data_IF_934002715731
#
_entry.id   IF_934002715731
#
_cell.length_a   1.000
_cell.length_b   1.000
_cell.length_c   1.000
_cell.angle_alpha   90.00
_cell.angle_beta   90.00
_cell.angle_gamma   90.00
#
_symmetry.space_group_name_H-M   'P 1'
#
loop_
_entity.id
_entity.type
_entity.pdbx_description
1 polymer ?
#
# COMPACT_ATOMS: atom_id res chain seq x y z
N UNK A 1 -19.99 6.41 -10.46
CA UNK A 1 -20.07 5.08 -11.30
C UNK A 1 -19.47 5.68 -12.38
N UNK A 2 -18.57 4.61 -13.25
CA UNK A 2 -17.99 4.72 -14.22
C UNK A 2 -19.08 4.08 -15.02
N UNK A 3 -19.93 2.90 -15.30
CA UNK A 3 -21.11 2.93 -15.85
C UNK A 3 -21.11 3.70 -17.35
N UNK A 4 -21.06 4.96 -17.06
CA UNK A 4 -21.33 5.60 -18.49
C UNK A 4 -20.03 5.59 -19.46
N UNK A 5 -18.79 4.93 -18.83
CA UNK A 5 -17.69 5.21 -19.69
C UNK A 5 -17.63 3.95 -20.19
N UNK A 6 -18.13 2.88 -19.80
CA UNK A 6 -18.38 1.80 -20.68
C UNK A 6 -19.03 2.22 -22.12
N UNK A 7 -20.05 2.74 -22.04
CA UNK A 7 -20.57 3.42 -23.25
C UNK A 7 -20.37 4.20 -24.22
N UNK A 8 -19.03 4.78 -23.67
CA UNK A 8 -19.07 5.85 -24.21
C UNK A 8 -19.95 6.97 -24.02
N UNK A 9 -20.75 7.14 -22.95
CA UNK A 9 -21.55 8.57 -22.95
C UNK A 9 -21.40 9.55 -21.66
N UNK A 10 -21.72 10.36 -21.37
CA UNK A 10 -21.70 11.17 -20.51
C UNK A 10 -22.50 10.86 -19.31
N UNK A 11 -23.80 10.90 -19.64
CA UNK A 11 -24.64 10.14 -18.44
C UNK A 11 -25.02 8.67 -19.05
N UNK A 12 -25.38 7.82 -17.11
CA UNK A 12 -25.81 6.34 -17.37
C UNK A 12 -27.51 7.08 -17.89
N UNK A 13 -27.88 7.99 -17.28
CA UNK A 13 -29.50 8.09 -18.30
C UNK A 13 -29.90 8.12 -19.50
N UNK A 14 -28.89 8.61 -20.49
CA UNK A 14 -28.76 8.35 -21.71
C UNK A 14 -29.04 6.77 -22.07
N UNK A 15 -28.39 5.84 -21.54
CA UNK A 15 -28.48 4.26 -21.59
C UNK A 15 -30.24 3.94 -22.18
N UNK A 16 -30.16 3.13 -22.82
CA UNK A 16 -31.76 2.66 -23.20
C UNK A 16 -31.66 1.00 -22.19
N UNK A 17 -32.64 0.22 -21.89
CA UNK A 17 -32.32 -0.89 -21.40
C UNK A 17 -32.48 -1.96 -22.44
N UNK A 18 -32.54 -1.79 -23.46
CA UNK A 18 -31.40 -2.80 -24.43
C UNK A 18 -30.41 -2.70 -24.27
N UNK A 19 -29.43 -1.70 -24.66
CA UNK A 19 -27.89 -1.55 -24.34
C UNK A 19 -27.76 -1.83 -23.32
N UNK A 20 -28.55 -1.47 -21.92
CA UNK A 20 -27.93 -2.37 -20.29
C UNK A 20 -27.89 -3.37 -20.52
N UNK A 21 -28.93 -4.55 -21.35
CA UNK A 21 -28.85 -5.53 -21.36
C UNK A 21 -27.73 -6.32 -22.11
N UNK A 22 -26.15 -5.45 -22.64
CA UNK A 22 -25.11 -6.28 -23.00
C UNK A 22 -24.00 -5.94 -22.05
N UNK A 23 -24.42 -5.28 -21.13
CA UNK A 23 -23.32 -4.26 -20.29
C UNK A 23 -22.04 -5.13 -19.85
N UNK A 24 -22.37 -6.71 -19.69
CA UNK A 24 -21.02 -7.45 -19.08
C UNK A 24 -20.00 -7.45 -20.44
N UNK A 25 -21.10 -7.86 -21.64
CA UNK A 25 -19.90 -7.92 -22.64
C UNK A 25 -19.08 -6.40 -22.90
N UNK A 26 -19.81 -5.90 -22.65
CA UNK A 26 -19.28 -4.31 -23.33
C UNK A 26 -18.30 -3.89 -22.10
N UNK A 27 -18.23 -4.33 -20.97
CA UNK A 27 -17.65 -4.08 -19.89
C UNK A 27 -16.14 -5.07 -19.95
N UNK A 28 -16.16 -6.08 -20.53
CA UNK A 28 -15.18 -6.99 -21.09
C UNK A 28 -13.74 -6.59 -22.51
N UNK A 29 -14.85 -5.83 -23.50
CA UNK A 29 -14.50 -5.19 -24.45
C UNK A 29 -14.01 -3.88 -23.39
N UNK A 30 -14.11 -2.92 -22.84
CA UNK A 30 -13.68 -2.06 -22.60
C UNK A 30 -12.34 -1.89 -21.59
N UNK A 31 -12.74 -3.14 -20.63
CA UNK A 31 -11.21 -3.45 -19.94
C UNK A 31 -10.46 -3.81 -20.86
N UNK A 32 -10.33 -4.48 -21.76
CA UNK A 32 -9.38 -5.61 -23.12
C UNK A 32 -8.62 -4.05 -23.64
N UNK A 33 -9.91 -3.35 -24.34
CA UNK A 33 -9.18 -2.34 -24.92
C UNK A 33 -8.15 -0.96 -24.21
N UNK A 34 -8.61 -0.54 -23.00
CA UNK A 34 -8.70 0.28 -21.91
C UNK A 34 -7.35 -0.71 -21.44
N UNK A 35 -6.98 -1.96 -21.13
CA UNK A 35 -5.21 -2.60 -20.53
C UNK A 35 -4.78 -2.47 -21.46
N UNK A 36 -4.93 -3.11 -22.99
CA UNK A 36 -4.42 -3.14 -24.13
C UNK A 36 -3.52 -1.53 -24.33
N UNK A 37 -4.39 -0.35 -24.03
CA UNK A 37 -3.88 1.05 -24.78
C UNK A 37 -3.18 1.12 -23.53
N UNK A 38 -2.89 1.45 -22.24
CA UNK A 38 -2.20 1.22 -21.02
C UNK A 38 -1.22 0.57 -20.50
N UNK A 39 -1.32 -0.95 -20.83
CA UNK A 39 -0.28 -1.85 -20.40
C UNK A 39 0.30 -2.67 -21.38
N UNK A 40 -0.58 -3.08 -22.31
CA UNK A 40 -0.18 -3.68 -23.83
C UNK A 40 -1.37 -5.11 -23.62
N UNK A 41 -0.83 -5.89 -24.84
CA UNK A 41 -1.66 -7.10 -24.78
C UNK A 41 -1.79 -8.15 -23.18
N UNK A 42 -0.37 -8.42 -22.44
CA UNK A 42 0.05 -9.23 -22.17
C UNK A 42 -0.54 -9.07 -20.88
N UNK A 43 -0.71 -7.47 -20.19
CA UNK A 43 -1.64 -7.15 -19.17
C UNK A 43 -3.48 -7.49 -19.75
N UNK A 44 -3.65 -6.98 -20.65
CA UNK A 44 -5.21 -7.27 -20.92
C UNK A 44 -5.91 -8.89 -20.49
N UNK A 45 -4.47 -9.70 -21.44
CA UNK A 45 -4.94 -11.37 -20.67
C UNK A 45 -5.69 -11.68 -19.21
N UNK A 46 -4.28 -11.13 -18.72
CA UNK A 46 -4.42 -10.85 -17.30
C UNK A 46 -5.49 -10.63 -16.75
N UNK A 47 -6.19 -9.12 -17.09
CA UNK A 47 -6.90 -8.60 -16.91
C UNK A 47 -8.28 -9.34 -16.43
N UNK A 48 -8.37 -10.04 -18.13
CA UNK A 48 -9.64 -11.15 -18.81
C UNK A 48 -9.87 -12.35 -17.57
N UNK A 49 -8.76 -12.51 -17.33
CA UNK A 49 -8.67 -13.61 -16.67
C UNK A 49 -8.73 -13.28 -15.05
N UNK A 50 -8.51 -12.97 -14.22
CA UNK A 50 -8.93 -11.96 -13.41
C UNK A 50 -10.41 -12.02 -13.00
N UNK A 51 -11.04 -10.96 -14.48
CA UNK A 51 -12.70 -10.67 -14.95
C UNK A 51 -13.56 -11.84 -14.66
N UNK A 52 -13.23 -13.15 -15.58
CA UNK A 52 -13.59 -14.21 -15.21
C UNK A 52 -13.64 -14.49 -14.31
N UNK A 53 -13.79 -14.63 -13.06
CA UNK A 53 -13.90 -14.55 -11.75
C UNK A 53 -15.01 -13.91 -11.04
N UNK A 54 -15.45 -12.97 -11.81
CA UNK A 54 -16.19 -12.09 -11.64
C UNK A 54 -17.83 -12.75 -11.09
N UNK A 55 -18.60 -12.72 -10.02
CA UNK A 55 -19.90 -13.34 -10.53
C UNK A 55 -20.77 -12.42 -11.16
N UNK A 56 -21.90 -12.62 -11.64
CA UNK A 56 -23.05 -11.85 -12.27
C UNK A 56 -24.24 -12.63 -11.90
N UNK A 57 -25.03 -11.58 -12.21
CA UNK A 57 -25.36 -10.11 -11.96
C UNK A 57 -24.75 -9.68 -10.33
N UNK A 58 -23.87 -8.31 -11.05
CA UNK A 58 -23.30 -7.50 -9.80
C UNK A 58 -24.47 -7.38 -8.53
N UNK A 59 -23.92 -7.43 -7.51
CA UNK A 59 -24.58 -7.32 -6.23
C UNK A 59 -24.15 -5.74 -5.99
N UNK A 60 -25.36 -4.72 -5.70
CA UNK A 60 -25.48 -3.81 -5.33
C UNK A 60 -25.87 -3.67 -3.87
N UNK A 61 -25.63 -2.78 -3.09
CA UNK A 61 -25.91 -2.56 -1.70
C UNK A 61 -25.94 -1.04 -1.54
N UNK A 62 -26.97 -0.75 -0.60
CA UNK A 62 -27.12 0.83 -0.23
C UNK A 62 -26.21 1.18 0.30
N UNK A 63 -24.98 2.10 0.06
CA UNK A 63 -24.27 2.98 1.05
C UNK A 63 -23.11 2.66 0.87
N UNK A 64 -22.89 1.76 -0.66
CA UNK A 64 -21.93 1.57 -1.71
C UNK A 64 -20.98 3.05 -1.85
N UNK A 65 -21.75 4.03 -2.21
CA UNK A 65 -20.72 5.42 -2.28
C UNK A 65 -20.39 5.85 -1.20
N UNK A 66 -21.07 6.31 0.00
CA UNK A 66 -20.47 6.55 1.22
C UNK A 66 -18.94 5.72 1.51
N UNK A 67 -19.03 4.21 1.54
CA UNK A 67 -18.15 3.50 2.23
C UNK A 67 -17.26 3.72 1.04
N UNK A 68 -17.28 3.54 0.09
CA UNK A 68 -15.74 3.45 -1.30
C UNK A 68 -15.39 5.59 -0.89
N UNK A 69 -16.02 6.24 -0.30
CA UNK A 69 -15.41 7.49 0.04
C UNK A 69 -14.55 7.48 1.42
N UNK A 70 -15.28 6.67 2.16
CA UNK A 70 -14.53 6.36 3.59
C UNK A 70 -13.04 5.33 3.38
N UNK A 71 -13.40 4.77 2.30
CA UNK A 71 -12.13 3.26 2.03
C UNK A 71 -11.23 4.60 1.43
N UNK A 72 -11.89 5.67 0.34
CA UNK A 72 -10.66 6.27 0.17
C UNK A 72 -10.08 7.47 0.95
N UNK A 73 -10.20 7.10 2.39
CA UNK A 73 -9.79 7.86 3.12
C UNK A 73 -8.82 7.28 4.25
N UNK A 74 -8.26 5.90 4.00
CA UNK A 74 -7.97 4.97 4.60
C UNK A 74 -6.25 4.80 4.51
N UNK A 75 -5.84 5.33 3.17
CA UNK A 75 -4.40 5.20 2.63
C UNK A 75 -3.50 7.01 3.71
N UNK A 76 -4.32 7.33 3.47
CA UNK A 76 -3.64 8.41 4.58
C UNK A 76 -3.89 8.47 6.00
N UNK A 77 -4.61 8.05 6.35
CA UNK A 77 -4.39 7.62 7.86
C UNK A 77 -3.32 6.60 8.15
N UNK A 78 -3.15 5.53 7.26
CA UNK A 78 -2.41 4.28 7.35
C UNK A 78 -0.96 4.99 6.98
N UNK A 79 -0.82 6.07 6.11
CA UNK A 79 0.48 6.84 5.94
C UNK A 79 0.79 7.54 7.05
N UNK A 80 -0.44 8.35 7.95
CA UNK A 80 -0.22 9.16 9.43
C UNK A 80 0.59 8.33 10.29
N UNK A 81 0.39 6.75 10.01
CA UNK A 81 1.01 6.29 11.18
C UNK A 81 2.21 6.04 11.10
N UNK A 82 2.76 5.08 10.14
CA UNK A 82 4.12 5.14 9.32
C UNK A 82 4.55 6.13 9.42
N UNK A 83 4.14 7.63 9.35
CA UNK A 83 5.61 8.92 9.94
C UNK A 83 5.41 8.88 11.26
N UNK A 84 4.51 8.68 12.16
CA UNK A 84 5.13 8.55 13.38
C UNK A 84 5.68 7.38 14.05
N UNK A 85 5.37 6.45 13.62
CA UNK A 85 6.18 4.91 13.75
C UNK A 85 8.01 5.47 13.16
N UNK A 86 8.04 6.23 12.15
CA UNK A 86 9.29 6.84 11.69
C UNK A 86 9.69 7.91 12.85
N UNK A 87 9.37 8.28 13.09
CA UNK A 87 9.47 9.34 14.66
C UNK A 87 9.92 8.88 15.68
N UNK A 88 9.17 7.88 15.98
CA UNK A 88 9.78 7.25 17.13
C UNK A 88 10.58 6.36 16.71
N UNK A 89 10.47 5.79 16.04
CA UNK A 89 12.05 4.21 15.38
C UNK A 89 13.34 5.47 15.13
N UNK A 90 13.51 6.59 14.60
CA UNK A 90 14.86 7.03 14.71
C UNK A 90 15.79 7.69 15.33
N UNK A 91 15.32 7.49 16.67
CA UNK A 91 16.83 7.36 17.64
C UNK A 91 16.98 6.45 18.49
N UNK A 92 16.45 4.91 17.39
CA UNK A 92 16.24 3.90 18.60
C UNK A 92 17.69 3.39 19.09
N UNK A 93 18.89 3.60 17.73
CA UNK A 93 20.25 3.38 17.21
C UNK A 93 20.77 4.78 17.67
N UNK A 94 20.45 5.57 16.61
CA UNK A 94 20.94 7.06 16.92
C UNK A 94 21.51 7.84 17.80
N UNK A 95 20.35 7.86 18.24
CA UNK A 95 20.85 8.51 19.65
C UNK A 95 21.75 7.98 20.91
N UNK A 96 22.15 6.08 20.74
CA UNK A 96 23.28 6.11 21.37
C UNK A 96 24.91 6.11 20.91
N UNK A 97 24.70 6.34 19.51
CA UNK A 97 26.03 6.92 18.73
C UNK A 97 26.02 8.36 19.10
N UNK A 98 24.66 9.27 19.28
CA UNK A 98 24.80 10.45 19.43
C UNK A 98 25.30 11.10 21.08
N UNK A 99 25.37 9.72 21.71
CA UNK A 99 25.62 9.80 23.57
C UNK A 99 26.67 9.27 23.32
N UNK A 100 27.40 8.66 22.63
CA UNK A 100 28.25 7.69 22.96
C UNK A 100 28.32 6.21 24.12
N UNK A 101 26.96 6.49 23.99
CA UNK A 101 26.36 5.25 24.92
C UNK A 101 26.46 3.84 24.59
N UNK A 102 26.91 3.42 23.46
CA UNK A 102 27.08 2.29 22.33
C UNK A 102 28.15 1.79 23.15
N UNK A 103 29.15 2.31 22.94
CA UNK A 103 30.74 1.90 23.73
C UNK A 103 30.46 1.33 24.76
N UNK A 104 29.54 1.90 26.17
CA UNK A 104 29.36 1.24 27.06
C UNK A 104 28.56 -0.31 26.81
N UNK A 105 27.42 -0.11 26.26
CA UNK A 105 26.65 -1.04 25.34
C UNK A 105 27.49 -2.33 25.09
N UNK A 106 27.64 -2.14 24.07
CA UNK A 106 29.21 -2.80 23.47
C UNK A 106 30.00 -3.95 24.27
N UNK A 107 30.28 -3.34 25.42
CA UNK A 107 30.99 -4.08 26.22
C UNK A 107 30.30 -5.46 27.45
N UNK A 108 29.12 -4.93 27.34
CA UNK A 108 28.83 -6.26 27.87
C UNK A 108 27.87 -7.61 26.85
N UNK A 109 28.23 -8.68 28.00
CA UNK A 109 28.30 -9.86 27.18
C UNK A 109 27.17 -10.21 26.11
N UNK A 110 25.98 -9.39 26.44
CA UNK A 110 25.34 -9.45 25.35
C UNK A 110 24.84 -8.37 24.67
N UNK A 111 25.38 -7.52 24.33
CA UNK A 111 25.15 -5.85 24.09
C UNK A 111 25.33 -6.02 22.55
N UNK A 112 25.63 -6.96 21.73
CA UNK A 112 25.55 -6.76 20.11
C UNK A 112 24.75 -7.64 19.56
N UNK A 113 24.26 -8.41 19.43
CA UNK A 113 23.35 -9.35 18.63
C UNK A 113 22.13 -9.46 19.70
N UNK A 114 22.15 -9.69 20.66
CA UNK A 114 20.46 -9.61 21.35
C UNK A 114 20.06 -8.25 21.56
N UNK A 115 20.60 -7.37 22.17
CA UNK A 115 20.18 -5.95 22.52
C UNK A 115 20.09 -5.55 20.76
N UNK A 116 20.67 -5.80 19.90
CA UNK A 116 20.03 -5.48 18.80
C UNK A 116 19.09 -5.89 18.18
N UNK A 117 18.68 -7.29 18.54
CA UNK A 117 17.37 -7.89 17.99
C UNK A 117 16.39 -7.13 18.61
N UNK A 118 16.72 -7.48 19.97
CA UNK A 118 15.29 -6.96 20.91
C UNK A 118 15.21 -5.69 20.97
N UNK A 119 15.51 -4.58 20.56
CA UNK A 119 14.98 -3.36 19.97
C UNK A 119 14.45 -3.51 18.70
N UNK A 120 15.11 -4.10 17.37
CA UNK A 120 14.56 -4.08 16.33
C UNK A 120 12.62 -4.91 16.22
N UNK A 121 13.13 -6.01 16.86
CA UNK A 121 11.30 -6.64 17.87
C UNK A 121 10.93 -5.86 17.92
N UNK A 122 11.48 -4.70 19.52
CA UNK A 122 10.23 -4.45 20.30
C UNK A 122 10.03 -2.84 19.25
N UNK A 123 11.01 -2.37 18.37
CA UNK A 123 10.12 -1.52 17.77
C UNK A 123 9.36 -1.95 16.61
N UNK A 124 9.30 -3.14 16.23
CA UNK A 124 8.09 -3.63 15.31
C UNK A 124 7.39 -4.17 15.54
N UNK A 125 7.38 -4.89 17.05
CA UNK A 125 5.73 -5.10 17.72
C UNK A 125 5.07 -3.99 17.98
N UNK A 126 5.64 -2.59 18.20
CA UNK A 126 5.23 -1.18 18.56
C UNK A 126 5.08 -0.60 17.68
N UNK A 127 5.41 -0.67 16.50
CA UNK A 127 4.57 -0.31 15.46
C UNK A 127 3.38 -0.83 14.64
N UNK A 128 3.24 -2.32 14.75
CA UNK A 128 2.30 -2.86 14.86
C UNK A 128 1.21 -2.92 15.05
N UNK A 129 1.39 -2.95 17.01
CA UNK A 129 0.48 -2.60 18.23
C UNK A 129 0.01 -1.00 17.77
N UNK A 130 0.48 -0.25 16.97
CA UNK A 130 0.12 1.14 17.00
C UNK A 130 -0.83 1.04 15.61
N UNK A 131 -0.13 0.67 14.36
CA UNK A 131 -0.92 0.34 13.58
C UNK A 131 -2.11 -0.45 13.80
N UNK A 132 -2.07 -1.49 14.28
CA UNK A 132 -3.40 -1.91 14.81
C UNK A 132 -4.84 -1.39 15.04
N UNK A 133 -4.49 -0.69 16.56
CA UNK A 133 -5.36 0.21 17.34
C UNK A 133 -5.57 1.29 16.43
N UNK A 134 -4.68 2.09 15.35
CA UNK A 134 -5.38 2.85 14.85
C UNK A 134 -6.30 2.59 13.52
N UNK A 135 -5.95 1.24 12.95
CA UNK A 135 -6.95 0.53 11.86
C UNK A 135 -8.12 0.64 12.71
N UNK A 136 -7.90 -0.21 14.06
CA UNK A 136 -9.11 -0.87 14.13
C UNK A 136 -10.30 0.31 14.90
N UNK A 137 -9.61 1.53 15.58
CA UNK A 137 -10.30 3.15 15.62
C UNK A 137 -10.88 3.37 14.25
N UNK A 138 -10.24 3.61 13.00
CA UNK A 138 -10.26 4.01 11.67
C UNK A 138 -11.87 2.68 11.35
N UNK A 139 -12.26 1.76 11.42
CA UNK A 139 -12.59 0.81 10.97
C UNK A 139 -14.61 0.83 12.07
N UNK A 140 -13.70 1.00 13.64
CA UNK A 140 -15.06 1.41 14.48
C UNK A 140 -15.78 3.06 14.47
N UNK A 141 -15.02 3.73 14.07
CA UNK A 141 -15.37 5.41 13.45
C UNK A 141 -16.43 5.17 12.20
N UNK A 142 -15.94 4.26 10.69
CA UNK A 142 -16.58 4.26 9.61
C UNK A 142 -17.72 3.65 10.19
N UNK A 143 -17.53 2.30 10.52
CA UNK A 143 -18.79 1.69 10.82
C UNK A 143 -19.77 2.15 11.96
N UNK A 144 -19.50 3.24 12.87
CA UNK A 144 -20.26 3.92 14.05
C UNK A 144 -20.87 5.01 12.99
N UNK A 145 -20.28 5.89 11.97
CA UNK A 145 -20.98 6.82 11.16
C UNK A 145 -21.66 6.60 10.09
N UNK A 146 -21.06 5.42 9.29
CA UNK A 146 -21.81 5.45 8.31
C UNK A 146 -22.74 3.73 7.95
N UNK A 147 -22.46 3.25 9.24
CA UNK A 147 -23.83 2.00 8.97
C UNK A 147 -22.74 0.84 8.68
N UNK A 148 -22.99 -0.68 8.61
CA UNK A 148 -22.32 -1.43 7.98
C UNK A 148 -22.97 -1.62 6.30
N UNK A 149 -24.01 -0.97 6.18
CA UNK A 149 -25.10 -0.73 4.97
C UNK A 149 -23.62 -0.86 3.71
N UNK A 150 -23.57 -1.49 2.36
CA UNK A 150 -22.82 -1.19 1.42
C UNK A 150 -21.18 -1.89 1.78
N UNK A 151 -21.22 -2.87 2.72
CA UNK A 151 -19.44 -3.42 2.70
C UNK A 151 -19.94 -4.95 1.71
N UNK A 152 -21.43 -5.33 1.66
CA UNK A 152 -20.92 -6.40 0.70
C UNK A 152 -21.13 -5.91 -0.98
N UNK A 153 -21.21 -4.89 -1.21
CA UNK A 153 -21.32 -4.58 -1.91
C UNK A 153 -20.38 -4.59 -3.26
N UNK A 154 -20.20 -5.82 -4.51
CA UNK A 154 -19.24 -5.50 -5.43
C UNK A 154 -18.44 -4.55 -6.09
N UNK A 155 -17.33 -4.18 -5.90
CA UNK A 155 -16.35 -3.32 -6.31
C UNK A 155 -16.15 -3.35 -7.28
N UNK A 156 -16.81 -3.85 -8.64
CA UNK A 156 -17.02 -4.07 -9.80
C UNK A 156 -18.30 -3.47 -10.51
N UNK A 157 -18.75 -2.87 -9.48
CA UNK A 157 -19.56 -1.59 -10.41
C UNK A 157 -18.66 -0.49 -10.79
N UNK A 158 -17.68 -0.41 -10.47
CA UNK A 158 -16.62 0.52 -11.11
C UNK A 158 -15.99 -0.32 -11.81
N UNK A 159 -15.88 0.31 -13.57
CA UNK A 159 -15.66 -0.40 -14.34
C UNK A 159 -14.47 -0.91 -14.63
N UNK A 160 -12.92 -0.76 -13.90
CA UNK A 160 -11.71 -1.31 -13.68
C UNK A 160 -11.88 -1.74 -13.07
N UNK A 161 -12.22 -1.98 -11.69
CA UNK A 161 -11.80 -3.00 -11.09
C UNK A 161 -11.94 -4.68 -11.48
N UNK A 162 -11.16 -5.16 -11.32
CA UNK A 162 -11.07 -6.89 -11.57
C UNK A 162 -11.38 -7.77 -10.81
N UNK A 163 -11.78 -8.92 -11.07
CA UNK A 163 -12.02 -9.52 -10.02
C UNK A 163 -13.48 -9.46 -9.04
N UNK A 164 -13.87 -10.50 -8.14
CA UNK A 164 -14.78 -10.73 -7.40
C UNK A 164 -14.65 -9.86 -6.02
N UNK A 165 -14.30 -8.48 -6.11
CA UNK A 165 -13.85 -7.92 -4.82
C UNK A 165 -15.07 -7.35 -4.29
N UNK A 166 -15.31 -7.45 -3.31
CA UNK A 166 -16.46 -6.68 -2.27
C UNK A 166 -15.78 -5.38 -1.46
N UNK A 167 -15.95 -4.62 -1.41
CA UNK A 167 -16.03 -3.69 -0.47
C UNK A 167 -15.31 -3.50 0.74
N UNK A 168 -15.89 -4.75 1.49
CA UNK A 168 -14.87 -5.82 2.66
C UNK A 168 -13.48 -6.42 2.47
N UNK A 169 -13.27 -6.77 1.54
CA UNK A 169 -12.59 -7.56 0.88
C UNK A 169 -11.34 -6.60 0.64
N UNK A 170 -11.43 -5.37 -0.55
CA UNK A 170 -10.63 -4.51 -0.98
C UNK A 170 -9.95 -3.84 0.75
N UNK A 171 -10.86 -3.25 1.73
CA UNK A 171 -11.14 -2.94 2.78
C UNK A 171 -9.65 -3.87 3.63
N UNK A 172 -9.70 -4.83 3.76
CA UNK A 172 -9.29 -6.33 4.24
C UNK A 172 -7.65 -5.81 3.61
N UNK A 173 -7.22 -6.18 2.13
CA UNK A 173 -6.27 -6.36 1.49
C UNK A 173 -5.67 -4.89 1.37
N UNK A 174 -6.15 -3.62 1.81
CA UNK A 174 -5.45 -2.62 1.90
C UNK A 174 -5.25 -2.43 3.44
N UNK A 175 -5.94 -2.96 4.68
CA UNK A 175 -5.34 -2.74 5.80
C UNK A 175 -4.19 -4.29 5.94
N UNK A 176 -4.27 -5.44 5.00
CA UNK A 176 -3.02 -5.86 5.08
C UNK A 176 -1.82 -5.59 4.65
N UNK A 177 -1.84 -4.49 3.47
CA UNK A 177 -1.39 -4.04 2.64
C UNK A 177 -0.25 -2.70 2.80
N UNK A 178 -0.86 -2.13 3.85
CA UNK A 178 -0.93 -1.17 5.06
C UNK A 178 0.13 -1.67 6.35
N UNK A 179 -0.58 -2.77 6.80
CA UNK A 179 0.37 -2.77 7.76
C UNK A 179 1.88 -3.60 7.09
N UNK A 180 1.63 -4.33 6.46
CA UNK A 180 3.03 -4.35 5.80
C UNK A 180 4.05 -3.41 5.33
N UNK A 181 3.28 -2.49 4.49
CA UNK A 181 4.52 -1.38 4.25
C UNK A 181 4.55 -0.40 5.79
N UNK A 182 4.01 -0.58 6.93
CA UNK A 182 4.36 -0.06 7.96
C UNK A 182 5.53 -0.78 8.54
N UNK A 183 5.40 -2.04 8.82
CA UNK A 183 6.65 -2.57 9.30
C UNK A 183 8.11 -2.42 8.22
N UNK A 184 7.65 -2.36 6.80
CA UNK A 184 9.08 -2.20 6.13
C UNK A 184 9.24 -1.03 6.27
N UNK A 185 8.28 0.29 6.36
CA UNK A 185 9.10 1.44 6.58
C UNK A 185 10.14 1.31 8.28
N UNK A 186 9.13 1.17 8.75
CA UNK A 186 9.89 0.59 9.98
C UNK A 186 10.82 -0.01 10.27
N UNK A 187 11.05 -1.25 9.39
CA UNK A 187 12.22 -1.61 9.86
C UNK A 187 13.40 -0.78 8.86
N UNK A 188 13.15 -0.13 7.66
CA UNK A 188 14.46 0.74 6.81
C UNK A 188 14.19 1.93 7.68
N UNK A 189 13.75 2.62 8.38
CA UNK A 189 13.87 3.91 9.38
C UNK A 189 15.07 3.05 10.31
N UNK A 190 14.87 1.87 10.95
CA UNK A 190 15.36 1.28 12.05
C UNK A 190 17.25 0.89 11.34
N UNK A 191 17.06 0.52 10.23
CA UNK A 191 18.12 0.21 9.24
C UNK A 191 19.25 1.63 9.18
N UNK A 192 18.42 3.01 8.72
CA UNK A 192 19.09 3.97 8.61
C UNK A 192 19.73 4.91 10.03
N UNK A 193 19.04 4.07 11.42
CA UNK A 193 18.95 4.89 12.27
C UNK A 193 20.32 3.87 12.71
N UNK A 194 20.58 2.67 12.20
CA UNK A 194 22.14 1.70 12.99
C UNK A 194 23.14 2.07 12.14
N UNK A 195 22.73 2.81 10.90
CA UNK A 195 23.71 3.34 10.49
C UNK A 195 24.26 4.67 10.45
N UNK A 196 23.25 5.47 10.26
CA UNK A 196 23.64 7.30 11.16
C UNK A 196 23.87 7.48 12.08
N UNK A 197 24.59 8.20 12.54
CA UNK A 197 24.47 9.28 14.13
C UNK A 197 23.91 9.78 14.20
N UNK A 198 22.91 10.52 13.41
CA UNK A 198 22.26 11.69 13.97
C UNK A 198 20.14 11.18 14.04
N UNK A 199 19.86 11.21 14.84
CA UNK A 199 18.15 10.99 14.92
C UNK A 199 17.89 12.11 13.87
N UNK A 200 18.02 13.24 13.86
CA UNK A 200 17.38 14.33 13.41
C UNK A 200 17.63 13.85 11.62
N UNK A 201 18.88 13.67 11.15
CA UNK A 201 19.17 13.32 9.54
C UNK A 201 18.43 11.70 9.59
N UNK A 202 17.98 10.91 10.08
CA UNK A 202 17.51 9.53 10.02
C UNK A 202 16.06 9.68 10.15
N UNK A 203 15.43 10.66 10.49
CA UNK A 203 13.75 11.15 10.46
C UNK A 203 14.22 12.71 9.16
N UNK A 204 14.70 12.84 8.85
CA UNK A 204 14.81 13.62 7.38
C UNK A 204 14.54 12.74 6.62
N UNK A 205 15.57 11.72 5.92
CA UNK A 205 15.66 10.84 5.27
C UNK A 205 14.37 9.97 5.02
N UNK A 206 14.02 9.16 6.57
CA UNK A 206 12.82 8.90 6.58
C UNK A 206 12.03 9.15 6.12
N UNK A 207 11.06 10.03 6.28
CA UNK A 207 10.01 11.34 6.11
C UNK A 207 10.61 11.70 4.04
N UNK A 208 11.81 12.27 3.85
CA UNK A 208 12.02 12.06 2.21
C UNK A 208 11.68 10.58 1.45
N UNK A 209 11.74 9.29 2.16
CA UNK A 209 11.50 8.35 1.70
C UNK A 209 10.08 7.89 1.61
N UNK A 210 9.39 8.50 2.98
CA UNK A 210 8.05 8.43 3.01
C UNK A 210 7.50 8.82 1.96
N UNK A 211 7.61 10.29 1.91
CA UNK A 211 7.09 10.91 0.57
C UNK A 211 7.09 10.72 -0.77
N UNK A 212 8.20 10.11 -1.19
CA UNK A 212 8.78 9.66 -2.55
C UNK A 212 7.84 9.29 -3.54
N UNK A 213 7.20 8.17 -2.95
CA UNK A 213 6.13 7.60 -4.09
C UNK A 213 5.15 8.19 -4.51
N UNK A 214 4.93 9.44 -3.64
CA UNK A 214 3.69 10.51 -4.10
C UNK A 214 4.06 11.36 -5.29
N UNK A 215 5.73 12.21 -4.99
CA UNK A 215 6.21 12.74 -6.04
C UNK A 215 6.56 11.53 -7.11
N UNK A 216 6.91 10.92 -6.89
CA UNK A 216 7.09 9.69 -8.35
C UNK A 216 5.88 9.21 -8.83
N UNK A 217 4.84 9.67 -8.24
CA UNK A 217 3.63 9.11 -8.94
C UNK A 217 3.18 11.09 -9.74
N UNK A 218 3.93 11.61 -9.72
CA UNK A 218 3.69 13.19 -10.10
C UNK A 218 4.45 13.15 -11.42
N UNK A 219 5.66 12.96 -10.73
CA UNK A 219 6.82 13.58 -12.38
C UNK A 219 7.33 12.22 -12.72
N UNK A 220 6.44 10.68 -13.21
CA UNK A 220 6.85 10.07 -14.01
C UNK A 220 5.54 9.52 -13.87
N UNK A 221 4.27 10.43 -14.35
CA UNK A 221 3.52 9.67 -14.68
C UNK A 221 2.86 9.36 -16.24
N UNK A 222 2.23 8.32 -16.44
CA UNK A 222 2.05 7.12 -17.32
C UNK A 222 3.66 6.29 -17.92
N UNK A 223 4.41 6.77 -17.17
CA UNK A 223 5.71 5.71 -17.09
C UNK A 223 5.78 4.44 -16.43
N UNK A 224 5.70 3.42 -17.07
CA UNK A 224 5.79 2.34 -16.33
C UNK A 224 6.76 2.00 -15.10
N UNK A 225 8.08 2.83 -15.53
CA UNK A 225 9.26 3.14 -14.05
C UNK A 225 8.71 3.16 -12.80
N UNK A 226 8.02 4.55 -13.31
CA UNK A 226 7.27 5.36 -11.72
C UNK A 226 6.74 4.48 -11.14
N UNK A 227 5.51 4.05 -11.92
CA UNK A 227 5.10 2.92 -10.95
C UNK A 227 5.84 1.66 -9.94
N UNK A 228 6.73 1.04 -11.03
CA UNK A 228 7.89 0.10 -10.50
C UNK A 228 8.76 0.80 -9.07
N UNK A 229 9.35 1.70 -9.61
CA UNK A 229 10.00 2.79 -8.44
C UNK A 229 9.34 2.94 -6.96
N UNK A 230 8.01 3.38 -7.41
CA UNK A 230 7.37 3.37 -6.58
C UNK A 230 6.88 2.73 -5.44
N UNK A 231 6.32 1.38 -5.82
CA UNK A 231 6.74 0.23 -5.25
C UNK A 231 7.53 -0.50 -4.39
N UNK A 232 8.48 -0.40 -5.53
CA UNK A 232 10.11 -0.68 -4.93
C UNK A 232 10.44 0.60 -3.63
N UNK A 233 9.70 1.55 -3.04
CA UNK A 233 10.19 2.15 -1.89
C UNK A 233 9.11 1.38 -0.48
N UNK A 234 10.15 1.43 0.21
CA UNK A 234 9.24 0.66 1.46
C UNK A 234 7.92 1.43 1.91
N UNK A 235 7.59 2.92 1.91
CA UNK A 235 6.31 3.33 1.64
C UNK A 235 5.66 3.13 0.44
N UNK A 236 5.85 2.54 -0.89
CA UNK A 236 5.04 2.16 -2.41
C UNK A 236 3.80 1.90 -1.84
N UNK A 237 3.34 0.67 -1.24
CA UNK A 237 2.02 0.46 -0.68
C UNK A 237 1.24 2.04 0.36
N UNK A 238 1.89 3.00 0.90
CA UNK A 238 1.28 4.09 1.66
C UNK A 238 1.74 5.04 0.97
N UNK A 239 0.57 5.83 0.67
CA UNK A 239 0.99 7.15 -0.27
C UNK A 239 -0.49 8.47 -0.05
N UNK A 240 -0.06 9.48 -0.24
CA UNK A 240 -0.73 10.81 -0.03
C UNK A 240 -1.13 10.55 -1.59
N UNK A 241 -2.94 10.22 -1.85
CA UNK A 241 -3.23 9.60 -3.31
C UNK A 241 -2.41 8.15 -4.03
N UNK A 242 -1.83 7.68 -3.37
CA UNK A 242 -1.42 5.82 -3.89
C UNK A 242 -1.71 5.14 -2.88
N UNK A 243 -1.72 3.99 -3.43
CA UNK A 243 -2.08 2.52 -2.35
C UNK A 243 -2.89 2.11 -2.89
N UNK A 244 -2.98 1.21 -2.33
CA UNK A 244 -3.52 -0.30 -2.79
C UNK A 244 -4.87 -0.08 -3.40
N UNK A 245 -6.11 1.09 -2.74
CA UNK A 245 -7.33 1.03 -3.04
C UNK A 245 -8.00 2.04 -4.27
N UNK A 246 -6.44 3.15 -4.40
CA UNK A 246 -6.56 3.46 -5.92
C UNK A 246 -6.03 2.32 -7.02
N UNK A 247 -5.29 1.64 -6.90
CA UNK A 247 -3.86 0.75 -7.93
C UNK A 247 -5.81 0.16 -8.24
N UNK A 248 -6.43 -0.90 -7.36
CA UNK A 248 -7.47 -1.44 -7.28
C UNK A 248 -8.60 -0.78 -8.52
N UNK A 249 -8.85 0.05 -8.13
CA UNK A 249 -9.70 1.27 -8.77
C UNK A 249 -9.20 1.63 -10.16
N UNK A 250 -7.92 1.80 -10.15
CA UNK A 250 -7.28 2.50 -11.64
C UNK A 250 -7.16 1.16 -12.06
N UNK A 251 -7.30 -0.11 -11.74
CA UNK A 251 -7.03 -1.48 -12.59
C UNK A 251 -5.51 -1.54 -13.15
N UNK A 252 -4.74 -0.92 -12.07
CA UNK A 252 -3.34 -1.15 -12.85
C UNK A 252 -2.39 -2.37 -12.68
N UNK A 253 -1.74 -2.40 -13.60
CA UNK A 253 -0.55 -3.29 -13.88
C UNK A 253 1.04 -2.60 -13.81
N UNK A 254 1.53 -3.67 -13.55
CA UNK A 254 2.89 -3.72 -13.61
C UNK A 254 3.63 -4.48 -14.45
N UNK A 255 4.35 -3.87 -15.81
CA UNK A 255 4.27 -4.76 -17.07
C UNK A 255 6.35 -4.67 -16.77
N UNK A 256 6.64 -6.19 -16.96
CA UNK A 256 7.79 -6.54 -17.45
C UNK A 256 7.83 -7.18 -18.55
N UNK A 257 8.34 -6.47 -19.34
CA UNK A 257 8.31 -7.13 -20.80
C UNK A 257 7.01 -7.91 -21.15
N UNK A 258 6.97 -9.25 -21.42
CA UNK A 258 5.78 -9.86 -21.48
C UNK A 258 5.06 -10.53 -20.73
N UNK A 259 5.53 -10.14 -19.28
CA UNK A 259 4.79 -10.36 -18.41
C UNK A 259 4.41 -9.23 -17.52
N UNK A 260 3.16 -9.62 -17.15
CA UNK A 260 2.28 -8.33 -16.51
C UNK A 260 1.39 -8.74 -15.03
N UNK A 261 2.02 -8.24 -14.27
CA UNK A 261 1.27 -8.76 -12.80
C UNK A 261 0.06 -7.38 -12.30
N UNK A 262 -0.65 -7.74 -11.95
CA UNK A 262 -1.74 -6.76 -11.29
C UNK A 262 -1.05 -6.53 -9.45
N UNK A 263 -1.13 -5.02 -9.79
CA UNK A 263 -0.12 -3.83 -9.08
C UNK A 263 -0.55 -4.77 -7.78
N UNK A 264 -2.03 -4.47 -7.02
CA UNK A 264 -2.11 -5.20 -5.83
C UNK A 264 -0.90 -6.63 -5.16
N UNK A 265 -0.98 -7.50 -5.82
CA UNK A 265 -0.09 -8.46 -5.40
C UNK A 265 1.60 -7.81 -5.51
N UNK A 266 1.83 -7.10 -5.72
CA UNK A 266 3.01 -6.71 -5.96
C UNK A 266 3.17 -5.47 -4.68
N UNK A 267 2.09 -4.73 -4.40
CA UNK A 267 2.41 -4.20 -3.14
C UNK A 267 1.74 -4.91 -1.93
N UNK A 268 1.55 -5.92 -2.06
CA UNK A 268 1.60 -6.83 -0.63
C UNK A 268 2.91 -8.15 -1.10
N UNK A 269 3.55 -8.04 -2.06
CA UNK A 269 5.01 -9.27 -1.78
C UNK A 269 6.36 -8.47 -1.64
N UNK A 270 6.21 -6.85 -2.08
CA UNK A 270 7.11 -6.56 -1.90
C UNK A 270 7.44 -5.44 -0.25
N UNK A 271 6.83 -5.38 0.13
CA UNK A 271 6.77 -4.78 1.32
C UNK A 271 7.05 -6.31 2.43
N UNK A 272 6.33 -7.08 2.39
CA UNK A 272 6.77 -8.65 2.86
C UNK A 272 8.02 -9.13 2.91
N UNK A 273 8.58 -8.69 1.57
CA UNK A 273 10.36 -8.81 1.51
C UNK A 273 11.03 -7.57 2.02
N UNK A 274 10.91 -6.77 1.79
CA UNK A 274 11.14 -5.85 2.16
C UNK A 274 11.84 -5.70 4.22
N UNK A 275 10.61 -5.57 4.98
CA UNK A 275 10.49 -6.14 6.24
C UNK A 275 11.35 -6.60 6.95
N UNK A 276 11.65 -8.03 6.52
CA UNK A 276 13.07 -8.48 6.95
C UNK A 276 13.73 -8.48 5.93
N UNK A 277 14.00 -7.93 4.82
CA UNK A 277 15.70 -7.47 4.89
C UNK A 277 16.27 -6.33 5.39
N UNK A 278 15.34 -5.44 5.56
CA UNK A 278 15.66 -4.15 6.09
C UNK A 278 15.81 -4.26 7.55
N UNK A 279 15.23 -5.22 8.47
CA UNK A 279 15.19 -5.93 9.82
C UNK A 279 16.79 -6.44 9.62
N UNK A 280 17.34 -7.20 9.20
CA UNK A 280 17.99 -8.34 8.96
C UNK A 280 19.46 -6.78 8.38
N UNK A 281 19.43 -5.46 7.88
CA UNK A 281 20.28 -5.40 7.41
C UNK A 281 20.22 -4.06 8.57
N UNK A 282 19.67 -3.68 9.23
CA UNK A 282 19.57 -2.99 10.37
C UNK A 282 20.73 -3.69 11.65
N UNK A 283 20.32 -5.10 12.02
CA UNK A 283 21.14 -5.89 12.72
C UNK A 283 22.53 -5.78 12.55
N UNK A 284 23.02 -6.21 10.78
CA UNK A 284 24.38 -6.20 10.38
C UNK A 284 25.03 -4.99 10.49
N UNK A 285 24.15 -3.91 10.17
CA UNK A 285 24.40 -2.26 10.69
C UNK A 285 25.10 -2.00 12.12
N UNK A 286 24.17 -2.24 13.03
CA UNK A 286 24.61 -2.59 14.15
C UNK A 286 25.60 -2.97 14.64
N UNK A 287 25.68 -4.53 14.35
CA UNK A 287 26.78 -5.32 14.76
C UNK A 287 28.26 -4.80 14.07
N UNK A 288 28.15 -4.56 13.76
CA UNK A 288 29.76 -4.05 12.67
C UNK A 288 29.88 -2.62 12.73
N UNK A 289 29.01 -1.96 13.13
CA UNK A 289 29.73 -0.35 13.56
C UNK A 289 30.53 -0.62 14.11
N UNK A 290 32.02 -0.34 13.80
CA UNK A 290 32.92 0.09 14.63
C UNK A 290 33.09 1.57 15.71
N UNK A 291 33.60 1.71 16.52
CA UNK A 291 33.40 3.24 16.89
C UNK A 291 34.50 3.73 16.26
N UNK A 292 34.30 4.72 15.35
CA UNK A 292 35.31 5.49 14.94
C UNK A 292 35.16 6.87 15.49
#
# INVERSE_FOLDING_TARGET
SRIPQVYGVADSSTISPEEASDYYCQRKAYIEEATVLSYGPAAAETALKLDDGTTEPFQYEFGFGTGSDAASSLPVCLFAVAVVCSVICAPVFASDYSSGADDIQRCALYGRKRLGGTRVLAALTLSAALYAACAAAFVAITLAVFGPDGTSAQLALDALVLGNLTMNGVLLLALVAGLLSVLAMTAFTLWLSAHMRRPVAVLAVSLAVAMSPTFLMVLLRGMPLGDWLRLLLPSGGLGLGTGMIVDIQAGKFLTLGPVAVWTPFAALAIPLLEAPLFSLLALYSYTRHEGR
#
